data_IF_755723114692
#
_entry.id   IF_755723114692
#
_cell.length_a   1.000
_cell.length_b   1.000
_cell.length_c   1.000
_cell.angle_alpha   90.00
_cell.angle_beta   90.00
_cell.angle_gamma   90.00
#
_symmetry.space_group_name_H-M   'P 1'
#
loop_
_entity.id
_entity.type
_entity.pdbx_description
1 polymer ?
#
# COMPACT_ATOMS: atom_id res chain seq x y z
N UNK A 1 129.63 57.88 9.78
CA UNK A 1 129.18 56.69 9.70
C UNK A 1 130.11 55.68 10.50
N UNK A 2 130.13 55.53 11.42
CA UNK A 2 130.54 54.98 12.79
C UNK A 2 131.32 53.22 12.36
N UNK A 3 132.40 53.00 12.92
CA UNK A 3 132.99 51.56 12.42
C UNK A 3 131.61 49.79 13.02
N UNK A 4 130.99 50.59 14.46
CA UNK A 4 129.75 49.67 14.69
C UNK A 4 128.57 49.72 13.81
N UNK A 5 128.49 51.04 13.33
CA UNK A 5 127.58 50.92 12.12
C UNK A 5 127.36 50.42 10.93
N UNK A 6 128.53 50.73 10.43
CA UNK A 6 129.19 49.57 9.04
C UNK A 6 129.05 48.17 9.38
N UNK A 7 129.71 47.79 10.87
CA UNK A 7 129.33 46.04 11.28
C UNK A 7 127.56 45.54 10.76
N UNK A 8 126.74 46.57 11.64
CA UNK A 8 125.64 46.64 12.09
C UNK A 8 124.87 46.57 10.24
N UNK A 9 125.27 47.68 9.72
CA UNK A 9 124.82 47.08 8.19
C UNK A 9 125.35 45.62 7.31
N UNK A 10 126.42 45.37 7.39
CA UNK A 10 126.62 44.36 7.27
C UNK A 10 126.10 42.89 7.75
N UNK A 11 125.65 42.88 9.21
CA UNK A 11 124.60 41.97 9.63
C UNK A 11 123.15 42.13 8.95
N UNK A 12 122.79 43.18 8.56
CA UNK A 12 121.25 43.72 7.94
C UNK A 12 121.33 43.40 6.35
N UNK A 13 122.92 43.28 5.93
CA UNK A 13 122.70 42.76 4.51
C UNK A 13 123.18 41.39 4.32
N UNK A 14 123.39 40.62 5.10
CA UNK A 14 123.56 38.92 5.49
C UNK A 14 121.88 38.40 5.84
N UNK A 15 121.55 39.27 6.64
CA UNK A 15 120.24 38.39 7.08
C UNK A 15 119.60 38.93 5.98
N UNK A 16 119.18 40.22 5.15
CA UNK A 16 118.65 40.15 4.28
C UNK A 16 118.99 39.40 3.22
N UNK A 17 120.31 38.80 3.14
CA UNK A 17 120.85 37.94 2.12
C UNK A 17 120.27 36.95 2.05
N UNK A 18 120.07 36.37 3.43
CA UNK A 18 119.50 34.88 3.33
C UNK A 18 117.63 35.06 3.54
N UNK A 19 117.59 35.80 3.92
CA UNK A 19 115.65 35.68 3.81
C UNK A 19 115.43 35.77 2.22
N UNK A 20 116.39 36.91 1.57
CA UNK A 20 116.11 36.55 -0.21
C UNK A 20 116.25 35.37 -0.54
N UNK A 21 117.36 34.27 -0.48
CA UNK A 21 117.43 33.06 -0.59
C UNK A 21 116.78 31.94 -0.01
N UNK A 22 116.16 32.17 0.93
CA UNK A 22 115.31 31.54 1.61
C UNK A 22 113.97 31.75 1.04
N UNK A 23 113.32 32.86 0.93
CA UNK A 23 112.41 33.15 -0.43
C UNK A 23 112.16 32.40 -1.67
N UNK A 24 113.64 32.77 -2.21
CA UNK A 24 113.41 32.20 -3.62
C UNK A 24 113.72 30.75 -3.63
N UNK A 25 114.04 30.19 -2.44
CA UNK A 25 113.93 28.62 -2.66
C UNK A 25 112.76 27.72 -2.35
N UNK A 26 112.45 28.86 -1.27
CA UNK A 26 110.14 27.97 -1.22
C UNK A 26 109.65 28.68 -2.31
N UNK A 27 110.09 29.92 -3.40
CA UNK A 27 109.03 30.14 -4.15
C UNK A 27 109.17 28.87 -5.37
N UNK A 28 110.44 28.74 -5.69
CA UNK A 28 111.26 27.63 -6.39
C UNK A 28 110.62 26.25 -6.13
N UNK A 29 110.91 25.94 -4.77
CA UNK A 29 110.24 24.40 -4.19
C UNK A 29 108.71 24.74 -4.68
N UNK A 30 107.75 25.45 -4.18
CA UNK A 30 106.22 25.61 -4.79
C UNK A 30 105.86 25.80 -5.97
N UNK A 31 106.83 26.29 -6.89
CA UNK A 31 106.54 25.94 -8.20
C UNK A 31 107.30 24.27 -8.65
N UNK A 32 108.00 23.88 -8.22
CA UNK A 32 108.34 22.89 -8.27
C UNK A 32 109.66 22.80 -9.55
N UNK A 33 110.31 24.01 -9.59
CA UNK A 33 111.52 24.28 -10.30
C UNK A 33 112.36 24.18 -10.18
N UNK A 34 113.97 24.48 -11.15
CA UNK A 34 115.01 23.85 -10.32
C UNK A 34 115.86 24.97 -9.48
N UNK A 35 116.18 24.29 -8.04
CA UNK A 35 117.15 24.97 -7.18
C UNK A 35 118.19 26.53 -8.17
N UNK A 36 118.76 26.23 -8.56
CA UNK A 36 119.64 26.88 -9.91
C UNK A 36 118.93 27.27 -10.64
N UNK A 37 117.79 27.36 -11.03
CA UNK A 37 116.72 28.41 -11.63
C UNK A 37 117.60 29.73 -12.16
N UNK A 38 117.62 30.37 -13.20
CA UNK A 38 117.33 31.78 -13.13
C UNK A 38 116.24 32.79 -12.64
N UNK A 39 117.03 34.14 -12.76
CA UNK A 39 115.62 34.68 -11.75
C UNK A 39 114.41 35.37 -12.59
N UNK A 40 114.76 34.66 -14.24
CA UNK A 40 113.93 34.92 -15.56
C UNK A 40 113.47 33.99 -15.30
N UNK A 41 113.48 32.84 -15.56
CA UNK A 41 112.32 31.19 -15.14
C UNK A 41 111.67 31.36 -13.97
N UNK A 42 112.32 31.82 -13.10
CA UNK A 42 111.07 32.30 -11.39
C UNK A 42 110.05 33.13 -11.50
N UNK A 43 110.43 34.23 -12.07
CA UNK A 43 109.45 35.44 -12.70
C UNK A 43 108.68 35.44 -13.31
N UNK A 44 109.10 34.60 -14.72
CA UNK A 44 107.97 33.79 -15.38
C UNK A 44 107.00 32.72 -14.75
N UNK A 45 107.20 32.01 -14.17
CA UNK A 45 106.47 30.73 -13.68
C UNK A 45 105.29 31.72 -12.53
N UNK A 46 106.22 32.33 -12.24
CA UNK A 46 105.56 33.15 -11.14
C UNK A 46 104.58 33.90 -11.60
N UNK A 47 104.49 34.76 -12.70
CA UNK A 47 103.64 35.53 -13.34
C UNK A 47 102.58 34.51 -13.84
N UNK A 48 103.32 33.10 -14.82
CA UNK A 48 102.16 32.76 -15.33
C UNK A 48 101.52 31.73 -14.32
N UNK A 49 101.76 31.64 -12.71
CA UNK A 49 101.39 30.58 -11.63
C UNK A 49 99.99 31.91 -10.90
N UNK A 50 100.38 33.43 -10.97
CA UNK A 50 99.66 33.98 -10.50
C UNK A 50 98.43 34.49 -12.02
N UNK A 51 98.73 34.41 -13.00
CA UNK A 51 97.61 34.63 -13.97
C UNK A 51 96.85 32.94 -13.77
N UNK A 52 97.06 31.81 -13.65
CA UNK A 52 96.39 30.53 -13.71
C UNK A 52 95.32 31.49 -12.45
N UNK A 53 95.91 31.56 -11.53
CA UNK A 53 95.00 31.82 -9.92
C UNK A 53 93.82 32.81 -10.32
N UNK A 54 94.28 33.84 -10.92
CA UNK A 54 93.35 34.93 -11.61
C UNK A 54 92.22 34.37 -12.58
N UNK A 55 92.96 33.37 -13.10
CA UNK A 55 91.57 33.25 -14.07
C UNK A 55 91.27 31.52 -13.70
N UNK A 56 91.38 31.09 -12.63
CA UNK A 56 90.95 29.93 -11.91
C UNK A 56 90.04 30.21 -11.03
N UNK A 57 90.04 31.64 -10.04
CA UNK A 57 89.38 32.44 -9.91
C UNK A 57 87.66 33.39 -10.07
N UNK A 58 88.28 33.98 -11.36
CA UNK A 58 87.61 34.34 -12.29
C UNK A 58 86.57 33.03 -12.36
N UNK A 59 87.10 32.02 -13.09
CA UNK A 59 86.10 30.78 -14.02
C UNK A 59 85.35 30.35 -12.09
N UNK A 60 85.50 30.22 -11.17
CA UNK A 60 85.03 29.74 -10.17
C UNK A 60 83.73 30.30 -9.64
N UNK A 61 84.21 32.13 -9.37
CA UNK A 61 83.35 33.36 -9.07
C UNK A 61 82.43 32.79 -10.20
N UNK A 62 82.54 32.77 -11.96
CA UNK A 62 81.63 32.68 -12.55
C UNK A 62 80.37 31.39 -12.68
N UNK A 63 81.61 30.31 -12.34
CA UNK A 63 80.76 28.59 -12.15
C UNK A 63 79.70 28.91 -10.23
N UNK A 64 80.33 29.48 -9.87
CA UNK A 64 79.39 29.78 -8.63
C UNK A 64 77.75 30.52 -8.69
N UNK A 65 78.20 32.02 -9.80
CA UNK A 65 77.08 32.64 -10.18
C UNK A 65 76.00 31.83 -11.02
N UNK A 66 76.41 31.28 -11.93
CA UNK A 66 76.03 30.11 -12.99
C UNK A 66 75.15 29.30 -11.93
N UNK A 67 75.80 28.52 -10.83
CA UNK A 67 74.93 27.50 -10.38
C UNK A 67 73.84 28.01 -9.36
N UNK A 68 73.90 29.05 -8.42
CA UNK A 68 73.18 30.25 -7.92
C UNK A 68 72.24 30.22 -8.94
N UNK A 69 71.89 30.68 -9.83
CA UNK A 69 71.27 30.65 -10.72
C UNK A 69 70.03 30.00 -11.54
N UNK A 70 70.95 28.63 -11.58
CA UNK A 70 70.75 27.22 -11.80
C UNK A 70 69.38 26.87 -10.43
N UNK A 71 69.88 26.76 -9.36
CA UNK A 71 69.26 26.17 -7.91
C UNK A 71 68.29 27.19 -7.95
N UNK A 72 68.41 28.57 -8.02
CA UNK A 72 67.08 29.71 -8.22
C UNK A 72 65.50 29.09 -8.71
N UNK A 73 66.35 28.48 -10.19
CA UNK A 73 65.23 28.82 -11.58
C UNK A 73 64.53 27.14 -10.64
N UNK A 74 65.83 25.95 -10.20
CA UNK A 74 64.86 24.86 -9.95
C UNK A 74 64.07 24.85 -8.66
N UNK A 75 64.31 25.54 -7.39
CA UNK A 75 63.52 25.59 -6.63
C UNK A 75 62.15 26.47 -7.30
N UNK A 76 62.45 28.05 -7.78
CA UNK A 76 61.16 27.74 -8.47
C UNK A 76 60.00 27.04 -9.17
N UNK A 77 60.75 26.25 -9.84
CA UNK A 77 59.96 24.99 -10.44
C UNK A 77 59.43 23.88 -9.47
N UNK A 78 59.71 23.85 -8.68
CA UNK A 78 60.21 22.75 -7.43
C UNK A 78 58.55 23.34 -6.89
N UNK A 79 58.58 24.92 -6.19
CA UNK A 79 57.24 25.21 -5.64
C UNK A 79 56.48 25.29 -6.53
N UNK A 80 56.29 25.72 -7.49
CA UNK A 80 55.27 25.97 -8.42
C UNK A 80 55.06 24.20 -9.01
N UNK A 81 55.92 22.98 -9.08
CA UNK A 81 55.18 21.62 -9.05
C UNK A 81 54.43 21.24 -7.90
N UNK A 82 54.77 21.49 -6.95
CA UNK A 82 54.72 20.92 -5.31
C UNK A 82 52.97 22.29 -5.15
N UNK A 83 53.12 23.00 -5.60
CA UNK A 83 51.74 23.69 -5.50
C UNK A 83 50.55 23.23 -6.68
N UNK A 84 51.03 22.61 -8.06
CA UNK A 84 50.65 22.23 -9.21
C UNK A 84 49.92 20.69 -8.76
N UNK A 85 50.88 20.16 -7.45
CA UNK A 85 50.82 18.80 -7.34
C UNK A 85 49.20 19.03 -6.05
N UNK A 86 49.56 19.79 -5.14
CA UNK A 86 48.57 19.67 -4.30
C UNK A 86 47.33 20.03 -4.72
N UNK A 87 47.24 20.84 -5.66
CA UNK A 87 45.87 21.26 -6.40
C UNK A 87 45.35 19.89 -6.89
N UNK A 88 45.87 18.92 -7.85
CA UNK A 88 45.86 18.19 -8.41
C UNK A 88 45.38 17.41 -7.73
N UNK A 89 46.26 16.74 -6.38
CA UNK A 89 45.47 15.91 -5.24
C UNK A 89 44.35 16.30 -4.86
N UNK A 90 44.37 17.55 -4.56
CA UNK A 90 43.00 17.98 -3.73
C UNK A 90 41.49 18.06 -4.77
N UNK A 91 41.59 17.96 -6.03
CA UNK A 91 40.88 17.78 -7.02
C UNK A 91 40.62 16.29 -7.56
N UNK A 92 41.67 15.40 -7.22
CA UNK A 92 41.19 14.32 -7.77
C UNK A 92 40.48 13.42 -6.08
N UNK A 93 40.83 14.01 -4.87
CA UNK A 93 40.30 13.29 -3.56
C UNK A 93 38.47 14.16 -3.89
N UNK A 94 38.47 15.50 -4.09
CA UNK A 94 37.21 15.84 -4.01
C UNK A 94 35.89 14.86 -5.42
N UNK A 95 36.81 14.77 -6.62
CA UNK A 95 36.38 13.90 -7.70
C UNK A 95 35.91 12.11 -7.17
N UNK A 96 36.96 12.10 -6.67
CA UNK A 96 36.47 10.57 -6.02
C UNK A 96 35.30 10.28 -5.16
N UNK A 97 35.07 11.47 -4.00
CA UNK A 97 34.45 11.62 -2.70
C UNK A 97 32.60 11.56 -3.72
N UNK A 98 32.84 12.97 -4.67
CA UNK A 98 31.39 13.29 -5.32
C UNK A 98 31.40 11.88 -6.55
N UNK A 99 32.36 10.71 -6.84
CA UNK A 99 31.98 9.24 -7.38
C UNK A 99 31.13 8.44 -6.74
N UNK A 100 31.94 8.72 -5.20
CA UNK A 100 31.55 7.61 -4.25
C UNK A 100 30.07 8.10 -3.76
N UNK A 101 29.43 9.52 -3.48
CA UNK A 101 28.23 10.12 -3.25
C UNK A 101 27.77 10.04 -4.45
N UNK A 102 27.10 9.90 -5.72
CA UNK A 102 26.84 9.44 -6.91
C UNK A 102 26.42 7.80 -6.82
N UNK A 103 27.48 6.99 -6.42
CA UNK A 103 27.27 5.81 -6.42
C UNK A 103 26.34 5.40 -5.62
N UNK A 104 26.20 6.09 -4.00
CA UNK A 104 25.49 5.48 -3.28
C UNK A 104 23.94 6.02 -3.35
N UNK A 105 24.30 7.08 -4.37
CA UNK A 105 22.98 7.89 -4.32
C UNK A 105 22.40 7.19 -5.47
N UNK A 106 22.64 6.72 -6.53
CA UNK A 106 22.40 5.98 -7.80
C UNK A 106 21.84 4.41 -7.18
N UNK A 107 21.98 3.76 -6.24
CA UNK A 107 22.31 2.28 -5.57
C UNK A 107 20.96 2.57 -4.72
N UNK A 108 20.56 3.54 -3.99
CA UNK A 108 19.00 4.19 -3.21
C UNK A 108 18.24 4.43 -4.32
N UNK A 109 18.35 4.81 -5.83
CA UNK A 109 17.03 5.16 -6.42
C UNK A 109 17.37 3.97 -7.38
N UNK A 110 17.72 3.49 -7.55
CA UNK A 110 17.65 2.02 -7.78
C UNK A 110 16.71 0.83 -7.69
N UNK A 111 17.11 0.86 -5.85
CA UNK A 111 16.29 0.29 -4.93
C UNK A 111 14.88 0.72 -5.06
N UNK A 112 14.58 2.05 -5.31
CA UNK A 112 13.26 2.73 -4.78
C UNK A 112 12.51 2.28 -6.36
N UNK A 113 13.35 2.61 -7.45
CA UNK A 113 12.63 2.60 -8.75
C UNK A 113 12.17 0.95 -9.00
N UNK A 114 12.99 -0.18 -8.03
CA UNK A 114 13.31 -1.60 -7.87
C UNK A 114 11.50 -1.62 -7.46
N UNK A 115 11.53 -0.98 -6.23
CA UNK A 115 10.04 -1.20 -5.69
C UNK A 115 9.32 -0.70 -5.63
N UNK A 116 9.12 0.63 -6.89
CA UNK A 116 7.63 1.53 -6.98
C UNK A 116 7.06 0.32 -8.68
N UNK A 117 8.38 0.00 -9.23
CA UNK A 117 8.26 -1.14 -10.23
C UNK A 117 7.48 -2.41 -9.60
N UNK A 118 7.64 -3.04 -8.91
CA UNK A 118 7.02 -3.76 -8.02
C UNK A 118 5.88 -3.80 -7.60
N UNK A 119 5.60 -2.76 -7.06
CA UNK A 119 4.17 -2.29 -6.65
C UNK A 119 3.34 -1.73 -7.59
N UNK A 120 3.62 -1.06 -8.55
CA UNK A 120 2.84 -0.91 -9.90
C UNK A 120 2.83 -1.99 -10.50
N UNK A 121 3.39 -3.28 -10.73
CA UNK A 121 3.12 -4.41 -11.32
C UNK A 121 1.99 -5.34 -10.43
N UNK A 122 2.13 -5.13 -9.12
CA UNK A 122 1.25 -5.71 -8.49
C UNK A 122 -0.44 -5.16 -8.31
N UNK A 123 -0.10 -3.81 -8.36
CA UNK A 123 -1.57 -3.00 -8.71
C UNK A 123 -1.76 -3.51 -9.94
N UNK A 124 -1.16 -3.56 -11.18
CA UNK A 124 -1.45 -4.19 -12.07
C UNK A 124 -2.74 -5.19 -12.71
N UNK A 125 -1.38 -6.08 -12.09
CA UNK A 125 -2.13 -7.75 -11.72
C UNK A 125 -3.48 -7.14 -10.76
N UNK A 126 -3.16 -6.58 -9.85
CA UNK A 126 -4.75 -6.73 -8.92
C UNK A 126 -6.03 -6.36 -10.08
N UNK A 127 -5.64 -4.80 -10.82
CA UNK A 127 -6.21 -4.61 -11.38
C UNK A 127 -6.77 -5.21 -12.83
N UNK A 128 -6.24 -6.04 -13.03
CA UNK A 128 -5.82 -7.12 -14.36
C UNK A 128 -7.63 -7.91 -13.30
N UNK A 129 -7.22 -8.72 -12.70
CA UNK A 129 -7.97 -9.58 -11.66
C UNK A 129 -9.32 -8.78 -11.02
N UNK A 130 -9.70 -7.41 -10.67
CA UNK A 130 -10.91 -7.31 -10.65
C UNK A 130 -11.56 -6.86 -11.75
N UNK A 131 -10.97 -6.39 -13.35
CA UNK A 131 -11.48 -6.67 -14.31
C UNK A 131 -12.13 -7.66 -14.96
N UNK A 132 -11.02 -9.23 -14.66
CA UNK A 132 -11.92 -9.66 -15.12
C UNK A 132 -12.99 -10.64 -14.37
N UNK A 133 -13.07 -9.99 -12.82
CA UNK A 133 -14.19 -10.12 -12.17
C UNK A 133 -15.35 -9.60 -12.02
N UNK A 134 -15.42 -8.55 -12.82
CA UNK A 134 -16.00 -7.50 -13.33
C UNK A 134 -17.22 -8.36 -14.10
N UNK A 135 -16.07 -8.21 -15.77
CA UNK A 135 -16.66 -9.17 -16.77
C UNK A 135 -17.17 -10.30 -16.01
N UNK A 136 -16.56 -11.12 -15.34
CA UNK A 136 -17.47 -12.28 -15.09
C UNK A 136 -18.97 -12.28 -14.37
N UNK A 137 -18.74 -11.35 -13.50
CA UNK A 137 -19.82 -10.56 -12.50
C UNK A 137 -21.12 -10.09 -13.70
N UNK A 138 -20.58 -8.60 -14.49
CA UNK A 138 -21.66 -8.04 -15.70
C UNK A 138 -21.86 -9.12 -16.44
N UNK A 139 -20.91 -10.43 -16.81
CA UNK A 139 -21.73 -11.51 -17.45
C UNK A 139 -22.86 -12.66 -16.55
N UNK A 140 -23.67 -11.94 -16.82
CA UNK A 140 -24.40 -12.55 -17.21
C UNK A 140 -24.78 -12.39 -18.46
N UNK A 141 -24.66 -13.48 -18.90
CA UNK A 141 -24.42 -14.36 -20.40
C UNK A 141 -25.98 -13.82 -21.00
N UNK A 142 -25.60 -13.30 -22.26
CA UNK A 142 -27.45 -13.44 -22.41
C UNK A 142 -28.26 -14.35 -22.50
N UNK A 143 -27.54 -15.46 -22.68
CA UNK A 143 -27.81 -17.02 -22.26
C UNK A 143 -28.56 -16.86 -20.76
N UNK A 144 -27.80 -16.09 -19.47
CA UNK A 144 -28.44 -16.15 -18.25
C UNK A 144 -29.47 -15.23 -18.17
N UNK A 145 -29.61 -14.25 -19.23
CA UNK A 145 -30.76 -12.78 -18.80
C UNK A 145 -31.63 -13.64 -19.17
N UNK A 146 -31.96 -14.44 -20.61
CA UNK A 146 -32.97 -15.15 -21.44
C UNK A 146 -33.52 -16.39 -19.98
N UNK A 147 -32.63 -16.98 -19.37
CA UNK A 147 -32.94 -17.98 -18.59
C UNK A 147 -33.82 -17.14 -17.31
N UNK A 148 -32.98 -16.02 -16.89
CA UNK A 148 -34.43 -15.17 -16.00
C UNK A 148 -35.29 -14.65 -16.43
N UNK A 149 -35.22 -14.06 -17.97
CA UNK A 149 -36.23 -13.93 -18.47
C UNK A 149 -37.70 -15.14 -18.57
N UNK A 150 -37.07 -16.72 -18.65
CA UNK A 150 -37.78 -17.54 -18.77
C UNK A 150 -38.55 -17.86 -17.81
N UNK A 151 -37.86 -17.49 -16.43
CA UNK A 151 -38.35 -18.26 -15.57
C UNK A 151 -39.16 -17.31 -14.74
N UNK A 152 -38.83 -15.75 -15.18
CA UNK A 152 -39.70 -14.92 -14.66
C UNK A 152 -41.05 -14.89 -15.65
N UNK A 153 -41.19 -15.71 -16.78
CA UNK A 153 -42.12 -15.55 -17.70
C UNK A 153 -43.12 -16.48 -16.65
N UNK A 154 -42.70 -17.70 -16.99
CA UNK A 154 -43.19 -18.68 -16.13
C UNK A 154 -43.59 -18.89 -15.21
N UNK A 155 -42.92 -18.42 -13.75
CA UNK A 155 -43.65 -17.42 -12.26
C UNK A 155 -44.83 -16.96 -13.00
N UNK A 156 -44.99 -15.48 -13.63
CA UNK A 156 -45.94 -15.16 -13.87
C UNK A 156 -47.17 -15.64 -14.97
N UNK A 157 -46.70 -16.77 -15.34
CA UNK A 157 -47.68 -17.63 -15.37
C UNK A 157 -48.28 -18.40 -14.55
N UNK A 158 -47.85 -19.18 -13.77
CA UNK A 158 -47.88 -19.77 -12.56
C UNK A 158 -48.67 -19.45 -11.37
N UNK A 159 -48.67 -18.22 -11.23
CA UNK A 159 -49.16 -16.87 -10.40
C UNK A 159 -50.42 -16.50 -11.29
N UNK A 160 -50.96 -16.46 -12.41
CA UNK A 160 -52.23 -16.23 -13.16
C UNK A 160 -52.77 -17.19 -12.95
N UNK A 161 -52.45 -18.35 -13.01
CA UNK A 161 -53.15 -19.45 -12.65
C UNK A 161 -53.66 -19.76 -11.70
N UNK A 162 -52.92 -19.62 -10.29
CA UNK A 162 -52.99 -19.91 -8.63
C UNK A 162 -54.02 -18.93 -8.94
N UNK A 163 -54.13 -17.76 -9.26
CA UNK A 163 -55.37 -16.47 -9.02
C UNK A 163 -56.44 -16.83 -9.53
N UNK A 164 -56.15 -17.76 -10.39
CA UNK A 164 -57.83 -18.02 -11.44
C UNK A 164 -58.57 -19.02 -10.46
N UNK A 165 -57.27 -20.05 -9.97
CA UNK A 165 -58.17 -21.03 -8.92
C UNK A 165 -59.05 -20.55 -8.36
N UNK A 166 -58.09 -19.90 -7.38
CA UNK A 166 -58.65 -19.36 -6.25
C UNK A 166 -59.67 -18.02 -6.05
N UNK A 167 -59.84 -17.71 -7.28
CA UNK A 167 -60.89 -16.63 -7.36
C UNK A 167 -62.21 -17.47 -7.92
N UNK A 168 -62.21 -18.82 -9.07
CA UNK A 168 -63.02 -19.88 -8.69
C UNK A 168 -63.78 -20.29 -7.68
N UNK A 169 -62.21 -21.13 -6.23
CA UNK A 169 -63.20 -21.34 -5.51
C UNK A 169 -63.89 -20.68 -4.57
N UNK A 170 -62.86 -19.05 -4.30
CA UNK A 170 -63.81 -18.01 -3.55
C UNK A 170 -65.44 -17.62 -4.60
N UNK A 171 -65.69 -17.67 -5.88
CA UNK A 171 -66.53 -17.43 -6.60
C UNK A 171 -68.11 -18.83 -5.80
N UNK A 172 -67.21 -20.39 -5.75
CA UNK A 172 -67.85 -21.51 -5.25
C UNK A 172 -68.41 -21.36 -3.97
N UNK A 173 -67.80 -20.57 -3.32
CA UNK A 173 -67.58 -20.90 -1.65
C UNK A 173 -68.36 -19.81 -1.31
N UNK A 174 -68.79 -18.66 -2.43
CA UNK A 174 -69.64 -17.17 -2.07
C UNK A 174 -71.14 -18.13 -2.03
N UNK A 175 -71.34 -18.95 -3.54
CA UNK A 175 -73.01 -19.56 -3.56
C UNK A 175 -72.91 -20.39 -3.04
N UNK A 176 -71.84 -20.89 -2.24
CA UNK A 176 -72.48 -22.06 -1.62
C UNK A 176 -73.06 -21.56 -0.14
N UNK A 177 -72.25 -20.34 0.35
CA UNK A 177 -72.43 -19.59 1.48
C UNK A 177 -73.85 -18.89 1.26
N UNK A 178 -74.59 -18.69 -0.12
CA UNK A 178 -75.62 -18.02 0.34
C UNK A 178 -76.65 -19.27 0.13
N UNK A 179 -76.40 -20.27 -0.37
CA UNK A 179 -77.21 -21.72 -0.37
C UNK A 179 -77.49 -21.95 0.71
N UNK A 180 -76.55 -22.04 1.82
CA UNK A 180 -76.55 -22.48 3.26
C UNK A 180 -77.56 -21.73 3.64
N UNK A 181 -77.45 -20.47 3.62
CA UNK A 181 -78.14 -19.05 4.40
C UNK A 181 -79.27 -19.18 3.88
N UNK A 182 -80.09 -20.04 2.98
CA UNK A 182 -81.05 -19.99 2.31
C UNK A 182 -81.87 -21.20 2.72
N UNK A 183 -81.20 -22.04 2.91
CA UNK A 183 -81.79 -23.28 3.98
C UNK A 183 -81.39 -23.17 5.31
N UNK A 184 -80.76 -22.56 6.22
CA UNK A 184 -81.24 -22.20 7.53
C UNK A 184 -82.19 -21.55 7.31
N UNK A 185 -82.94 -20.15 6.04
CA UNK A 185 -83.91 -19.54 6.00
C UNK A 185 -84.91 -20.51 6.68
N UNK A 186 -85.06 -21.34 5.42
CA UNK A 186 -86.18 -22.74 4.84
C UNK A 186 -86.60 -23.24 6.36
N UNK A 187 -85.49 -23.98 6.90
CA UNK A 187 -85.30 -24.68 8.30
C UNK A 187 -86.18 -23.63 9.23
N UNK A 188 -85.85 -22.97 9.45
CA UNK A 188 -86.39 -21.66 10.39
C UNK A 188 -87.52 -21.69 10.35
N UNK A 189 -87.91 -21.86 9.39
CA UNK A 189 -89.90 -21.13 8.78
C UNK A 189 -90.28 -22.66 9.02
N UNK A 190 -89.71 -23.64 9.37
CA UNK A 190 -90.33 -24.86 9.15
C UNK A 190 -90.46 -25.40 10.51
N UNK A 191 -89.36 -25.21 11.12
CA UNK A 191 -89.35 -25.16 12.57
C UNK A 191 -90.17 -24.26 13.54
N UNK A 192 -91.00 -22.46 12.75
CA UNK A 192 -91.62 -21.67 13.36
C UNK A 192 -92.55 -22.82 13.35
N UNK A 193 -93.07 -23.33 11.69
CA UNK A 193 -94.32 -24.23 11.68
C UNK A 193 -95.14 -25.23 12.31
N UNK A 194 -93.98 -25.67 12.31
CA UNK A 194 -93.66 -27.23 13.78
C UNK A 194 -94.43 -26.86 14.80
N UNK A 195 -93.89 -25.43 15.63
CA UNK A 195 -93.98 -25.47 16.74
C UNK A 195 -95.50 -25.07 16.87
N UNK A 196 -95.72 -24.31 15.94
CA UNK A 196 -97.92 -24.11 15.49
C UNK A 196 -98.56 -25.38 15.54
N UNK A 197 -98.39 -26.31 14.90
CA UNK A 197 -98.71 -27.59 14.37
C UNK A 197 -98.32 -28.51 15.81
N UNK A 198 -97.58 -28.36 17.20
CA UNK A 198 -97.63 -28.97 18.00
C UNK A 198 -98.59 -28.16 18.98
N UNK A 199 -98.58 -26.99 19.31
CA UNK A 199 -100.37 -26.24 19.34
C UNK A 199 -101.49 -26.85 18.94
N UNK A 200 -101.66 -26.95 18.06
CA UNK A 200 -102.96 -27.58 17.36
C UNK A 200 -103.24 -29.23 17.71
N UNK A 201 -101.92 -29.52 17.77
CA UNK A 201 -102.12 -30.77 18.13
C UNK A 201 -102.45 -31.58 19.52
N UNK A 202 -102.30 -30.20 20.19
CA UNK A 202 -102.10 -30.48 22.29
C UNK A 202 -103.69 -29.86 21.83
N UNK A 203 -104.16 -28.81 21.41
CA UNK A 203 -105.84 -28.64 21.18
C UNK A 203 -106.72 -29.76 20.93
N UNK A 204 -105.88 -30.31 19.57
CA UNK A 204 -107.20 -31.23 19.21
C UNK A 204 -106.99 -32.47 19.90
N UNK A 205 -106.33 -32.92 20.76
CA UNK A 205 -105.87 -33.74 21.72
C UNK A 205 -107.00 -33.41 22.84
N UNK A 206 -107.05 -32.28 23.43
CA UNK A 206 -107.55 -31.95 24.67
C UNK A 206 -109.00 -32.24 23.91
N UNK A 207 -109.55 -31.46 22.86
CA UNK A 207 -110.67 -31.50 21.92
C UNK A 207 -111.50 -33.20 22.06
N UNK A 208 -110.51 -33.95 21.53
CA UNK A 208 -110.76 -35.34 21.98
C UNK A 208 -110.63 -35.96 22.90
N UNK A 209 -109.90 -35.88 24.11
CA UNK A 209 -110.47 -36.28 25.39
C UNK A 209 -111.49 -35.73 25.91
N UNK A 210 -112.15 -34.49 25.88
CA UNK A 210 -112.93 -33.89 26.07
C UNK A 210 -114.27 -34.76 25.87
N UNK A 211 -114.52 -35.17 24.21
CA UNK A 211 -115.76 -35.64 23.41
C UNK A 211 -115.69 -37.16 23.99
N UNK A 212 -114.29 -37.82 24.37
CA UNK A 212 -113.86 -39.60 24.55
C UNK A 212 -114.92 -39.36 25.55
N UNK A 213 -114.59 -38.37 26.84
CA UNK A 213 -115.14 -38.62 28.28
C UNK A 213 -116.86 -38.15 28.15
N UNK A 214 -117.51 -37.88 26.79
CA UNK A 214 -118.91 -37.32 27.04
C UNK A 214 -119.59 -38.56 26.06
N UNK A 215 -118.73 -39.58 25.63
CA UNK A 215 -119.13 -40.54 24.64
C UNK A 215 -119.16 -41.54 25.83
N UNK A 216 -118.21 -41.77 26.60
CA UNK A 216 -118.21 -42.56 27.33
C UNK A 216 -119.42 -43.27 28.51
N UNK A 217 -120.35 -42.17 28.60
CA UNK A 217 -121.36 -42.62 29.25
C UNK A 217 -122.59 -43.18 28.21
N UNK A 218 -122.77 -42.62 26.95
CA UNK A 218 -123.54 -42.99 25.78
C UNK A 218 -123.15 -44.58 25.28
N UNK A 219 -122.12 -44.96 25.03
CA UNK A 219 -122.07 -46.01 24.04
C UNK A 219 -121.17 -47.20 25.16
N UNK A 220 -121.45 -48.72 24.41
CA UNK A 220 -120.99 -49.43 25.26
C UNK A 220 -119.25 -49.36 25.37
N UNK A 221 -118.87 -50.16 26.49
CA UNK A 221 -117.21 -50.16 26.17
C UNK A 221 -116.03 -50.68 25.46
N UNK A 222 -117.00 -51.64 24.79
CA UNK A 222 -116.59 -52.31 23.00
C UNK A 222 -116.06 -51.91 22.30
N UNK A 223 -117.18 -50.64 22.01
CA UNK A 223 -117.03 -50.03 21.09
C UNK A 223 -116.54 -48.81 20.74
N UNK A 224 -115.98 -48.34 22.14
CA UNK A 224 -114.99 -47.01 22.31
C UNK A 224 -113.51 -47.21 21.72
N UNK A 225 -112.49 -46.52 20.76
CA UNK A 225 -111.10 -46.79 21.33
C UNK A 225 -110.82 -46.43 21.89
N UNK A 226 -109.62 -46.77 22.35
CA UNK A 226 -108.47 -45.95 23.51
C UNK A 226 -108.04 -44.98 22.98
N UNK A 227 -108.01 -43.60 23.58
CA UNK A 227 -107.13 -42.54 23.10
C UNK A 227 -105.84 -42.86 23.17
N UNK A 228 -105.38 -42.62 22.28
CA UNK A 228 -103.57 -42.58 21.94
C UNK A 228 -102.78 -41.59 23.09
N UNK A 229 -101.85 -42.45 23.76
CA UNK A 229 -100.99 -41.25 24.33
C UNK A 229 -100.65 -40.24 24.17
N UNK A 230 -100.71 -38.75 24.03
CA UNK A 230 -99.93 -37.69 23.82
C UNK A 230 -98.66 -38.35 24.02
N UNK A 231 -97.74 -38.01 23.05
CA UNK A 231 -95.77 -37.75 23.23
C UNK A 231 -95.55 -36.39 23.55
N UNK A 232 -95.76 -36.02 24.86
CA UNK A 232 -95.28 -34.71 25.33
C UNK A 232 -93.67 -34.39 25.46
N UNK A 233 -93.20 -35.40 25.59
CA UNK A 233 -91.51 -35.14 25.59
C UNK A 233 -90.99 -34.58 24.27
N UNK A 234 -91.61 -35.35 23.49
CA UNK A 234 -91.12 -34.85 21.62
C UNK A 234 -91.83 -33.30 21.59
N UNK A 235 -93.08 -33.00 22.24
CA UNK A 235 -93.62 -32.23 21.48
C UNK A 235 -93.15 -30.86 22.25
N UNK A 236 -92.61 -31.02 23.65
CA UNK A 236 -91.92 -29.94 24.09
C UNK A 236 -90.10 -29.66 23.91
N UNK A 237 -89.80 -30.55 23.27
CA UNK A 237 -88.27 -30.87 22.65
C UNK A 237 -88.47 -29.66 21.52
N UNK A 238 -89.76 -30.03 20.47
CA UNK A 238 -89.94 -29.07 19.53
C UNK A 238 -90.12 -27.96 19.79
N UNK A 239 -90.70 -27.59 20.88
CA UNK A 239 -91.37 -25.98 21.25
C UNK A 239 -89.79 -25.17 21.56
N UNK A 240 -88.91 -25.83 22.98
CA UNK A 240 -87.44 -25.22 23.11
C UNK A 240 -86.84 -25.02 22.10
N UNK A 241 -87.02 -25.72 21.08
CA UNK A 241 -85.97 -25.58 19.86
C UNK A 241 -86.56 -24.72 19.06
N UNK A 242 -87.72 -24.44 18.95
CA UNK A 242 -88.38 -23.07 18.01
C UNK A 242 -88.05 -22.05 19.09
N UNK A 243 -88.11 -21.53 20.10
CA UNK A 243 -87.92 -20.85 21.36
C UNK A 243 -86.72 -20.70 21.34
N UNK A 244 -85.32 -21.29 21.33
CA UNK A 244 -84.37 -21.06 20.89
C UNK A 244 -83.74 -20.38 19.77
N UNK A 245 -84.60 -21.04 18.55
CA UNK A 245 -84.36 -20.63 17.26
C UNK A 245 -84.04 -19.01 17.21
N UNK A 246 -85.69 -18.84 17.84
CA UNK A 246 -86.49 -17.79 17.98
C UNK A 246 -85.06 -16.55 18.08
N UNK A 247 -84.75 -17.07 19.77
CA UNK A 247 -83.24 -16.08 20.55
C UNK A 247 -82.57 -15.65 19.67
N UNK A 248 -82.10 -16.97 18.39
CA UNK A 248 -80.65 -16.50 17.96
C UNK A 248 -81.48 -15.44 16.68
N UNK A 249 -82.29 -15.54 16.21
CA UNK A 249 -82.39 -14.60 15.24
C UNK A 249 -82.27 -13.35 15.66
N UNK A 250 -82.84 -13.07 16.80
CA UNK A 250 -82.63 -11.22 17.18
C UNK A 250 -81.30 -11.01 18.02
N UNK A 251 -80.54 -11.85 17.77
CA UNK A 251 -78.72 -11.41 18.15
C UNK A 251 -78.07 -11.27 16.69
#
# INVERSE_FOLDING_TARGET
MDQAEFELQLKVWKDLAISNQVLIKTATDALGLDPDCSRDVLKRELEIGVKKIIDAEASVGSAQKQAGQAIAVMEKKMAESEKARNIAEAQAAAMLSAKQEAEKAMAVERDAHFKAMKNINAQLAEKERAVKAINKALADTPENVVKKLKALKKQKMDETAARKIVEGEAATLRKEKRNQEQRITELQAALEESARLVTQHRELHELCTTLHNQLKPLVDKADLPALIKLDEKGLERLEKAAKEAAKKKDK
#
